data_IF_562901863853
#
_entry.id   IF_562901863853
#
_cell.length_a   1.000
_cell.length_b   1.000
_cell.length_c   1.000
_cell.angle_alpha   90.00
_cell.angle_beta   90.00
_cell.angle_gamma   90.00
#
_symmetry.space_group_name_H-M   'P 1'
#
loop_
_entity.id
_entity.type
_entity.pdbx_description
1 polymer ?
#
# COMPACT_ATOMS: atom_id res chain seq x y z
N UNK A 1 -14.59 27.58 -13.00
CA UNK A 1 -13.50 26.37 -12.89
C UNK A 1 -14.04 25.38 -12.55
N UNK A 2 -13.44 23.95 -13.12
CA UNK A 2 -14.57 22.87 -13.41
C UNK A 2 -13.09 21.85 -12.25
N UNK A 3 -13.64 21.19 -11.35
CA UNK A 3 -12.83 19.79 -10.94
C UNK A 3 -13.91 19.07 -11.50
N UNK A 4 -13.09 17.79 -12.05
CA UNK A 4 -13.85 17.02 -12.10
C UNK A 4 -12.63 15.68 -11.51
N UNK A 5 -14.29 14.45 -10.89
CA UNK A 5 -13.32 12.99 -10.43
C UNK A 5 -14.69 12.29 -10.50
N UNK A 6 -14.46 10.78 -9.98
CA UNK A 6 -15.02 9.86 -9.96
C UNK A 6 -15.84 9.72 -9.27
N UNK A 7 -17.63 9.49 -10.00
CA UNK A 7 -18.78 9.52 -9.29
C UNK A 7 -18.54 8.83 -7.68
N UNK A 8 -17.74 8.28 -7.77
CA UNK A 8 -18.06 6.89 -6.74
C UNK A 8 -17.90 7.71 -5.18
N UNK A 9 -17.16 8.88 -5.20
CA UNK A 9 -16.71 9.60 -4.37
C UNK A 9 -17.43 11.45 -4.03
N UNK A 10 -18.03 11.06 -2.73
CA UNK A 10 -18.55 12.55 -2.49
C UNK A 10 -17.51 13.50 -2.89
N UNK A 11 -17.59 14.78 -2.88
CA UNK A 11 -16.26 15.71 -3.12
C UNK A 11 -15.37 16.17 -1.26
N UNK A 12 -15.93 15.95 -0.72
CA UNK A 12 -15.10 15.96 0.67
C UNK A 12 -14.77 14.91 0.83
N UNK A 13 -14.98 13.81 0.42
CA UNK A 13 -14.55 12.02 0.39
C UNK A 13 -13.45 12.21 -0.27
N UNK A 14 -12.81 13.22 -1.48
CA UNK A 14 -12.26 12.86 -2.43
C UNK A 14 -10.50 13.31 -1.30
N UNK A 15 -10.33 14.30 -0.20
CA UNK A 15 -9.02 14.50 0.55
C UNK A 15 -8.96 13.18 1.22
N UNK A 16 -10.03 12.33 2.14
CA UNK A 16 -10.09 11.22 2.84
C UNK A 16 -9.12 10.07 2.26
N UNK A 17 -9.82 9.77 1.04
CA UNK A 17 -9.32 8.82 0.55
C UNK A 17 -8.19 8.92 -0.73
N UNK A 18 -7.87 10.07 -0.91
CA UNK A 18 -6.57 10.82 -1.79
C UNK A 18 -6.60 10.58 -3.35
N UNK A 19 -8.09 10.47 -3.12
CA UNK A 19 -8.75 10.62 -4.95
C UNK A 19 -7.91 11.29 -5.45
N UNK A 20 -7.50 11.13 -7.26
CA UNK A 20 -7.23 12.17 -8.34
C UNK A 20 -8.55 12.94 -8.27
N UNK A 21 -8.03 14.39 -8.38
CA UNK A 21 -9.11 15.14 -9.54
C UNK A 21 -8.23 15.77 -10.59
N UNK A 22 -9.08 16.38 -11.92
CA UNK A 22 -8.91 17.48 -13.01
C UNK A 22 -9.32 18.55 -13.08
N UNK A 23 -8.15 19.42 -13.03
CA UNK A 23 -8.79 20.97 -12.62
C UNK A 23 -8.65 21.04 -13.92
N UNK A 24 -9.89 22.09 -14.47
CA UNK A 24 -10.08 22.85 -15.73
C UNK A 24 -10.54 24.25 -15.65
N UNK A 25 -9.59 24.68 -15.48
CA UNK A 25 -9.06 26.57 -15.55
C UNK A 25 -9.07 26.88 -17.14
N UNK A 26 -9.29 28.32 -17.12
CA UNK A 26 -9.24 29.01 -18.70
C UNK A 26 -8.20 28.63 -19.11
N UNK A 27 -6.99 28.97 -18.29
CA UNK A 27 -5.71 28.98 -18.57
C UNK A 27 -5.11 27.21 -18.53
N UNK A 28 -5.59 26.36 -17.67
CA UNK A 28 -4.91 25.36 -17.67
C UNK A 28 -5.62 24.21 -17.40
N UNK A 29 -5.53 22.94 -17.53
CA UNK A 29 -6.47 21.51 -17.53
C UNK A 29 -4.94 20.90 -16.53
N UNK A 30 -5.28 20.33 -15.17
CA UNK A 30 -4.04 19.61 -14.13
C UNK A 30 -4.75 18.39 -13.80
N UNK A 31 -3.84 18.18 -13.61
CA UNK A 31 -4.21 16.62 -12.56
C UNK A 31 -3.36 17.33 -11.50
N UNK A 32 -4.52 16.96 -9.79
CA UNK A 32 -3.57 16.66 -8.79
C UNK A 32 -3.82 15.04 -8.39
N UNK A 33 -3.41 14.36 -8.09
CA UNK A 33 -3.24 13.04 -8.11
C UNK A 33 -4.34 12.32 -6.28
N UNK A 34 -3.98 13.46 -5.54
CA UNK A 34 -4.45 13.35 -4.02
C UNK A 34 -5.29 14.64 -3.79
N UNK A 35 -6.17 15.11 -4.42
CA UNK A 35 -7.08 16.46 -4.06
C UNK A 35 -6.67 17.05 -3.37
N UNK A 36 -5.09 17.08 -3.22
CA UNK A 36 -5.08 18.50 -1.80
C UNK A 36 -4.97 19.79 -2.25
N UNK A 37 -5.00 19.97 -3.62
CA UNK A 37 -5.62 21.11 -4.16
C UNK A 37 -6.92 21.96 -4.11
N UNK A 38 -7.71 21.07 -4.11
CA UNK A 38 -9.13 21.44 -3.40
C UNK A 38 -9.99 21.89 -2.18
N UNK A 39 -8.52 21.60 -1.10
CA UNK A 39 -9.30 22.47 -0.07
C UNK A 39 -9.22 23.67 0.53
N UNK A 40 -9.43 24.49 -0.82
CA UNK A 40 -9.95 25.98 -0.21
C UNK A 40 -11.38 25.74 -0.81
N UNK A 41 -11.70 24.96 -1.78
CA UNK A 41 -13.39 24.35 -2.06
C UNK A 41 -14.24 23.66 -1.13
N UNK A 42 -13.57 23.74 0.10
CA UNK A 42 -14.45 22.91 0.55
C UNK A 42 -15.08 23.61 1.12
N UNK A 43 -16.46 23.28 1.98
CA UNK A 43 -17.45 24.00 2.42
C UNK A 43 -17.70 25.23 1.14
N UNK A 44 -17.25 25.42 -0.38
CA UNK A 44 -18.49 26.11 -1.46
C UNK A 44 -19.48 25.88 -1.17
N UNK A 45 -20.46 26.07 -2.17
CA UNK A 45 -21.31 25.94 -2.90
C UNK A 45 -20.62 26.02 -4.54
N UNK A 46 -21.12 24.81 -5.02
CA UNK A 46 -20.98 24.66 -6.66
C UNK A 46 -21.72 25.88 -7.25
N UNK A 47 -21.47 26.41 -8.26
CA UNK A 47 -22.23 27.27 -9.38
C UNK A 47 -22.94 26.38 -10.05
N UNK A 48 -22.41 25.21 -10.47
CA UNK A 48 -23.37 24.57 -11.64
C UNK A 48 -22.27 22.92 -11.25
N UNK A 49 -23.15 21.93 -11.54
CA UNK A 49 -22.61 20.30 -11.88
C UNK A 49 -23.30 19.72 -12.97
N UNK A 50 -22.55 18.53 -13.13
CA UNK A 50 -22.91 17.65 -14.29
C UNK A 50 -21.87 16.19 -14.00
N UNK A 51 -22.24 15.62 -15.41
CA UNK A 51 -20.84 14.95 -15.80
C UNK A 51 -20.77 14.55 -17.55
N UNK A 52 -19.48 14.53 -17.38
CA UNK A 52 -18.77 14.43 -18.55
C UNK A 52 -17.82 13.10 -18.78
N UNK A 53 -17.97 12.54 -20.17
CA UNK A 53 -16.99 11.59 -20.49
C UNK A 53 -15.94 11.96 -21.14
N UNK A 54 -14.57 11.57 -19.93
CA UNK A 54 -12.77 12.25 -20.46
C UNK A 54 -12.65 10.63 -20.59
N UNK A 55 -11.64 10.33 -22.00
CA UNK A 55 -10.95 9.25 -22.08
C UNK A 55 -11.46 8.28 -21.58
N UNK A 56 -13.03 8.18 -21.89
CA UNK A 56 -13.71 6.58 -21.74
C UNK A 56 -13.92 6.62 -20.24
N UNK A 57 -13.88 7.43 -19.13
CA UNK A 57 -14.38 7.50 -17.70
C UNK A 57 -15.68 8.68 -17.80
N UNK A 58 -16.19 8.08 -17.00
CA UNK A 58 -17.56 8.94 -16.91
C UNK A 58 -17.24 10.04 -15.44
N UNK A 59 -17.15 11.17 -15.58
CA UNK A 59 -16.11 11.88 -14.25
C UNK A 59 -17.31 13.23 -13.89
N UNK A 60 -18.03 13.07 -12.60
CA UNK A 60 -18.50 14.52 -12.13
C UNK A 60 -18.09 15.35 -12.22
N UNK A 61 -18.29 16.48 -12.21
CA UNK A 61 -18.17 17.71 -12.12
C UNK A 61 -18.72 18.91 -11.50
N UNK A 62 -17.63 19.63 -10.95
CA UNK A 62 -18.30 20.50 -10.03
C UNK A 62 -17.31 22.22 -10.37
N UNK A 63 -18.53 23.03 -10.68
CA UNK A 63 -18.15 24.61 -10.80
C UNK A 63 -17.77 25.50 -9.77
N UNK A 64 -17.08 26.18 -10.08
CA UNK A 64 -16.25 27.15 -9.01
C UNK A 64 -15.95 28.63 -9.55
N UNK A 65 -16.18 29.13 -9.00
CA UNK A 65 -15.78 30.80 -9.50
C UNK A 65 -14.37 30.92 -10.08
N UNK A 66 -14.29 31.29 -11.41
CA UNK A 66 -12.63 31.47 -11.96
C UNK A 66 -11.26 32.12 -11.00
N UNK A 67 -12.03 33.32 -10.53
CA UNK A 67 -11.06 33.61 -9.35
C UNK A 67 -10.20 32.86 -8.42
N UNK A 68 -11.02 31.90 -7.63
CA UNK A 68 -10.45 30.60 -7.24
C UNK A 68 -9.19 29.81 -7.59
N UNK A 69 -9.17 29.58 -8.84
CA UNK A 69 -8.07 29.55 -10.33
C UNK A 69 -6.57 29.61 -9.48
N UNK A 70 -6.51 31.08 -9.44
CA UNK A 70 -5.35 31.56 -8.80
C UNK A 70 -4.74 30.99 -7.24
N UNK A 71 -5.26 29.83 -6.78
CA UNK A 71 -5.28 29.64 -5.27
C UNK A 71 -4.40 28.48 -5.53
N UNK A 72 -4.41 27.91 -6.23
CA UNK A 72 -3.98 26.47 -6.61
C UNK A 72 -2.08 26.77 -6.88
N UNK A 73 -2.03 26.41 -5.21
CA UNK A 73 -0.19 26.23 -5.13
C UNK A 73 0.24 24.91 -5.75
N UNK A 74 1.70 25.20 -6.52
CA UNK A 74 2.61 24.54 -7.51
C UNK A 74 3.04 23.24 -6.00
N UNK A 75 2.33 21.72 -6.26
CA UNK A 75 2.68 20.66 -5.41
C UNK A 75 3.54 20.06 -6.51
N UNK A 76 4.05 18.75 -5.94
CA UNK A 76 4.71 17.73 -7.00
C UNK A 76 4.09 16.86 -7.04
N UNK A 77 2.36 16.60 -6.87
CA UNK A 77 1.50 15.46 -7.01
C UNK A 77 0.69 16.39 -8.42
N UNK A 78 0.94 17.50 -8.76
CA UNK A 78 0.20 18.31 -9.41
C UNK A 78 0.83 18.62 -11.02
N UNK A 79 0.04 17.98 -11.98
CA UNK A 79 0.80 17.38 -13.29
C UNK A 79 -0.16 18.31 -14.27
N UNK A 80 0.45 18.65 -15.60
CA UNK A 80 -0.41 19.13 -16.81
C UNK A 80 -1.16 17.78 -17.42
N UNK A 81 -2.57 18.12 -17.65
CA UNK A 81 -3.41 17.04 -18.34
C UNK A 81 -2.88 16.33 -19.66
N UNK A 82 -1.94 15.35 -19.78
CA UNK A 82 -1.94 14.68 -20.49
C UNK A 82 -1.67 13.23 -20.90
N UNK A 83 -1.81 12.60 -21.62
CA UNK A 83 -1.84 11.47 -21.85
C UNK A 83 -0.92 9.98 -20.78
N UNK A 84 0.10 10.46 -20.85
CA UNK A 84 0.89 10.21 -19.48
C UNK A 84 0.84 10.24 -18.17
N UNK A 85 0.29 11.59 -18.16
CA UNK A 85 -0.52 11.81 -16.17
C UNK A 85 -2.08 11.57 -16.02
N UNK A 86 -2.69 11.11 -17.17
CA UNK A 86 -4.32 10.32 -17.13
C UNK A 86 -3.93 9.32 -17.01
N UNK A 87 -3.08 8.60 -17.20
CA UNK A 87 -2.50 6.92 -16.72
C UNK A 87 -2.36 6.80 -15.28
N UNK A 88 -1.73 8.27 -14.46
CA UNK A 88 -1.28 8.55 -13.41
C UNK A 88 -2.34 8.70 -12.42
N UNK A 89 -3.54 9.17 -13.06
CA UNK A 89 -5.28 9.29 -12.90
C UNK A 89 -5.36 8.44 -12.59
N UNK A 90 -6.08 7.48 -13.81
CA UNK A 90 -6.52 6.20 -13.42
C UNK A 90 -6.33 5.46 -12.39
N UNK A 91 -4.67 5.20 -12.00
CA UNK A 91 -4.08 4.00 -11.46
C UNK A 91 -4.10 4.91 -9.84
N UNK A 92 -4.73 6.27 -9.48
CA UNK A 92 -4.46 7.02 -8.20
C UNK A 92 -5.83 6.57 -7.59
N UNK A 93 -6.84 6.55 -9.30
CA UNK A 93 -8.24 6.41 -8.96
C UNK A 93 -9.24 5.24 -8.31
N UNK A 94 -8.32 3.81 -9.18
CA UNK A 94 -8.32 3.05 -9.20
C UNK A 94 -7.66 2.25 -7.28
N UNK A 95 -6.57 2.85 -7.12
CA UNK A 95 -6.30 2.88 -5.90
C UNK A 95 -7.25 3.42 -4.46
N UNK A 96 -7.83 4.39 -4.92
CA UNK A 96 -8.45 5.32 -4.33
C UNK A 96 -10.22 4.49 -4.28
N UNK A 97 -10.53 3.93 -4.88
CA UNK A 97 -11.91 3.15 -5.03
C UNK A 97 -11.70 1.75 -3.96
N UNK A 98 -10.18 1.35 -4.25
CA UNK A 98 -10.16 -0.12 -3.37
C UNK A 98 -10.06 0.50 -2.28
N UNK A 99 -9.48 1.68 -1.59
CA UNK A 99 -9.39 2.00 -0.25
C UNK A 99 -10.92 2.43 0.34
N UNK A 100 -11.80 3.19 -0.56
CA UNK A 100 -13.53 3.31 0.23
C UNK A 100 -14.15 2.06 -0.35
N UNK A 101 -13.74 0.90 -1.00
CA UNK A 101 -14.49 -0.24 -0.86
C UNK A 101 -14.39 -0.84 0.38
N UNK A 102 -12.54 -1.08 0.63
CA UNK A 102 -12.16 -1.49 2.07
C UNK A 102 -13.15 -0.94 3.09
N UNK A 103 -13.32 -0.11 3.29
CA UNK A 103 -14.03 1.61 4.41
C UNK A 103 -15.22 0.95 4.07
N UNK A 104 -15.64 0.75 3.46
CA UNK A 104 -17.44 0.06 3.28
C UNK A 104 -17.90 -0.59 3.56
N UNK A 105 -16.77 -1.80 3.46
CA UNK A 105 -17.18 -2.97 3.69
C UNK A 105 -17.64 -3.56 4.46
N UNK A 106 -18.97 -4.43 4.94
CA UNK A 106 -19.00 -4.84 6.61
C UNK A 106 -17.84 -5.89 6.82
N UNK A 107 -17.52 -6.84 5.35
CA UNK A 107 -16.33 -7.77 6.01
C UNK A 107 -14.93 -7.40 6.03
N UNK A 108 -14.43 -6.92 6.75
CA UNK A 108 -12.94 -6.57 6.88
C UNK A 108 -12.11 -7.79 6.34
N UNK A 109 -10.87 -7.58 5.34
CA UNK A 109 -10.14 -7.94 5.24
C UNK A 109 -8.93 -7.57 6.37
N UNK A 110 -8.27 -8.69 6.51
CA UNK A 110 -6.50 -8.67 7.32
C UNK A 110 -5.62 -8.00 6.38
N UNK A 111 -5.54 -7.83 5.08
CA UNK A 111 -4.95 -6.62 4.84
C UNK A 111 -5.93 -5.52 4.04
N UNK A 112 -5.42 -4.19 4.08
CA UNK A 112 -6.15 -2.84 3.33
C UNK A 112 -5.31 -2.37 2.17
N UNK A 113 -5.71 -1.81 1.38
CA UNK A 113 -5.33 -0.66 0.23
C UNK A 113 -5.40 0.48 0.58
N UNK A 114 -4.18 1.60 0.87
CA UNK A 114 -4.79 2.73 0.94
C UNK A 114 -3.80 3.79 -0.35
N UNK A 115 -4.07 4.95 -0.70
CA UNK A 115 -3.74 5.33 -1.70
C UNK A 115 -2.03 6.15 -0.96
N UNK A 116 -1.50 6.52 -1.11
CA UNK A 116 0.15 7.52 -0.55
C UNK A 116 -0.51 8.33 -0.83
N UNK A 117 0.23 9.53 -0.21
CA UNK A 117 -0.14 11.32 -0.02
C UNK A 117 1.57 11.62 -1.19
N UNK A 118 2.68 10.55 -1.12
CA UNK A 118 3.52 11.03 -1.53
C UNK A 118 3.64 10.09 -2.97
N UNK A 119 3.50 10.38 -4.32
CA UNK A 119 3.57 10.40 -5.46
C UNK A 119 2.81 8.45 -6.04
N UNK A 120 2.64 8.02 -6.70
CA UNK A 120 2.21 7.05 -7.14
C UNK A 120 2.30 5.59 -6.87
N UNK A 121 2.37 5.83 -5.14
CA UNK A 121 2.52 4.60 -4.39
C UNK A 121 1.39 4.31 -3.62
N UNK A 122 1.08 2.81 -3.86
CA UNK A 122 0.40 2.09 -3.64
C UNK A 122 0.70 1.37 -1.84
N UNK A 123 0.18 1.74 -0.75
CA UNK A 123 -0.31 1.06 0.52
C UNK A 123 -1.31 -0.21 0.59
N UNK A 124 -0.37 -1.17 1.39
CA UNK A 124 -0.99 -1.93 2.15
C UNK A 124 -0.38 -1.68 3.45
N UNK A 125 -1.73 -2.14 4.23
CA UNK A 125 -1.22 -2.08 5.49
C UNK A 125 -2.38 -3.21 6.58
N UNK A 126 -1.83 -3.62 7.60
CA UNK A 126 -3.19 -4.46 8.22
C UNK A 126 -3.98 -3.40 8.60
N UNK A 127 -5.23 -3.97 8.59
CA UNK A 127 -6.61 -3.40 8.76
C UNK A 127 -6.76 -3.85 10.45
N UNK A 128 -7.14 -2.52 11.26
CA UNK A 128 -7.28 -2.30 12.69
C UNK A 128 -8.35 -2.95 12.85
N UNK A 129 -9.40 -2.52 12.06
CA UNK A 129 -10.70 -3.28 12.25
C UNK A 129 -10.85 -4.89 12.37
N UNK A 130 -10.24 -5.67 11.77
CA UNK A 130 -9.82 -6.98 11.21
C UNK A 130 -9.48 -7.25 12.88
N UNK A 131 -8.05 -7.10 12.92
CA UNK A 131 -7.21 -7.33 14.00
C UNK A 131 -8.14 -7.12 15.57
N UNK A 132 -9.04 -5.66 15.90
CA UNK A 132 -9.86 -5.68 16.81
C UNK A 132 -10.94 -6.83 17.33
N UNK A 133 -11.84 -7.31 15.69
CA UNK A 133 -12.66 -8.27 15.78
C UNK A 133 -12.00 -9.84 15.64
N UNK A 134 -10.93 -10.11 15.63
CA UNK A 134 -9.39 -11.10 15.42
C UNK A 134 -8.62 -11.50 16.20
N UNK A 135 -8.89 -10.72 18.31
CA UNK A 135 -7.88 -10.25 18.77
C UNK A 135 -7.41 -11.31 19.57
N UNK A 136 -8.01 -12.42 19.67
CA UNK A 136 -6.94 -13.72 19.90
C UNK A 136 -6.23 -14.27 19.08
N UNK A 137 -5.73 -14.02 17.83
CA UNK A 137 -4.52 -13.95 16.79
C UNK A 137 -3.78 -13.13 17.50
N UNK A 138 -3.88 -12.13 16.95
CA UNK A 138 -2.41 -10.29 17.76
C UNK A 138 -2.47 -10.67 18.79
N UNK A 139 -3.05 -11.51 19.67
CA UNK A 139 -2.30 -11.12 21.50
C UNK A 139 -1.06 -11.85 21.24
N UNK A 140 -1.20 -12.87 20.09
CA UNK A 140 -0.10 -13.93 20.04
C UNK A 140 0.99 -12.75 19.37
N UNK A 141 2.07 -12.12 20.25
CA UNK A 141 2.81 -11.22 19.43
C UNK A 141 4.03 -12.31 18.65
N UNK A 142 4.31 -13.78 18.93
CA UNK A 142 5.40 -13.96 18.12
C UNK A 142 4.22 -14.65 17.01
N UNK A 143 3.03 -14.93 17.03
CA UNK A 143 1.83 -15.45 15.86
C UNK A 143 2.29 -14.21 14.86
N UNK A 144 1.92 -13.24 15.60
CA UNK A 144 2.30 -11.86 14.88
C UNK A 144 3.12 -11.46 13.72
N UNK A 145 4.32 -12.03 14.45
CA UNK A 145 5.48 -12.28 13.92
C UNK A 145 5.62 -13.04 12.37
N UNK A 146 5.63 -14.25 12.62
CA UNK A 146 5.14 -15.43 11.45
C UNK A 146 4.08 -15.04 10.51
N UNK A 147 2.98 -14.45 10.97
CA UNK A 147 1.91 -13.72 10.32
C UNK A 147 2.70 -13.15 8.80
N UNK A 148 3.36 -11.86 9.41
CA UNK A 148 3.94 -11.28 8.60
C UNK A 148 4.92 -11.29 7.54
N UNK A 149 6.00 -12.20 8.24
CA UNK A 149 6.71 -13.07 7.46
C UNK A 149 6.06 -13.63 6.58
N UNK A 150 5.34 -14.75 6.80
CA UNK A 150 4.13 -15.12 5.44
C UNK A 150 3.99 -14.10 4.65
N UNK A 151 2.92 -13.30 5.18
CA UNK A 151 2.65 -12.20 4.13
C UNK A 151 3.33 -11.14 3.26
N UNK A 152 4.70 -10.80 3.95
CA UNK A 152 5.78 -10.61 3.03
C UNK A 152 6.20 -11.02 2.00
N UNK A 153 6.46 -12.70 2.20
CA UNK A 153 6.44 -13.46 0.73
C UNK A 153 6.00 -13.59 -0.28
N UNK A 154 4.54 -13.72 0.25
CA UNK A 154 3.40 -13.49 -0.81
C UNK A 154 3.15 -12.26 -1.38
N UNK A 155 3.41 -11.46 -0.71
CA UNK A 155 3.58 -9.99 -1.06
C UNK A 155 4.46 -9.77 -2.31
N UNK A 156 5.54 -10.10 -1.71
CA UNK A 156 7.16 -10.60 -2.72
C UNK A 156 6.88 -11.01 -4.03
N UNK A 157 5.97 -12.01 -3.62
CA UNK A 157 6.04 -12.99 -5.05
C UNK A 157 5.16 -12.24 -6.29
N UNK A 158 3.50 -11.74 -5.49
CA UNK A 158 3.30 -10.68 -6.21
C UNK A 158 4.13 -10.05 -6.84
N UNK A 159 4.65 -9.08 -6.19
CA UNK A 159 5.63 -7.89 -6.65
C UNK A 159 6.10 -8.63 -7.98
N UNK A 160 7.06 -9.33 -7.62
CA UNK A 160 8.29 -9.87 -8.53
C UNK A 160 7.49 -10.09 -9.83
N UNK A 161 6.18 -10.89 -9.65
CA UNK A 161 5.59 -11.33 -11.27
C UNK A 161 5.10 -10.11 -11.85
N UNK A 162 4.96 -8.91 -11.61
CA UNK A 162 4.33 -7.51 -12.22
C UNK A 162 5.86 -6.79 -12.34
N UNK A 163 6.87 -7.49 -11.60
CA UNK A 163 8.50 -6.18 -12.04
C UNK A 163 8.02 -5.08 -11.44
N UNK A 164 7.28 -4.86 -10.22
CA UNK A 164 7.46 -3.95 -9.30
C UNK A 164 7.99 -3.58 -7.84
N UNK A 165 7.99 -2.72 -7.52
CA UNK A 165 9.07 -2.01 -6.59
C UNK A 165 8.38 -2.38 -5.04
N UNK A 166 9.06 -3.19 -3.97
CA UNK A 166 8.01 -3.28 -2.69
C UNK A 166 9.66 -2.89 -1.99
N UNK A 167 8.93 -1.70 -1.07
CA UNK A 167 9.34 -1.16 0.21
C UNK A 167 8.47 -1.36 1.41
N UNK A 168 9.26 -1.76 2.82
CA UNK A 168 8.59 -2.16 3.72
C UNK A 168 9.07 -1.46 5.19
N UNK A 169 8.36 0.13 4.82
CA UNK A 169 8.79 0.60 6.02
C UNK A 169 9.14 0.32 7.44
N UNK A 170 8.06 -0.44 7.78
CA UNK A 170 7.19 -0.19 9.38
C UNK A 170 6.61 -1.98 9.18
N UNK A 171 6.64 -2.91 9.91
CA UNK A 171 6.12 -4.11 10.34
C UNK A 171 4.41 -4.37 9.75
N UNK A 172 3.97 -5.11 8.82
CA UNK A 172 2.71 -4.95 8.35
C UNK A 172 2.43 -3.69 7.39
N UNK A 173 3.36 -2.96 6.63
CA UNK A 173 3.40 -1.79 6.45
C UNK A 173 4.38 -2.13 4.78
N UNK A 174 3.61 -2.01 3.72
CA UNK A 174 4.15 -2.38 2.66
C UNK A 174 3.96 -1.00 1.28
N UNK A 175 4.40 -0.84 0.91
CA UNK A 175 4.92 0.76 -0.09
C UNK A 175 5.15 -0.05 -1.50
N UNK A 176 4.50 -0.04 -2.68
CA UNK A 176 4.71 -0.48 -4.01
C UNK A 176 4.44 0.60 -5.03
N UNK A 177 5.80 0.77 -5.45
CA UNK A 177 5.94 1.60 -6.19
C UNK A 177 5.17 1.67 -7.55
N UNK A 178 3.95 2.54 -7.96
CA UNK A 178 3.12 1.91 -9.82
C UNK A 178 3.65 3.36 -10.38
N UNK A 179 4.68 4.40 -10.00
CA UNK A 179 5.22 5.47 -10.78
C UNK A 179 5.31 5.04 -12.40
N UNK A 180 5.91 4.15 -12.78
CA UNK A 180 6.07 3.56 -13.77
C UNK A 180 5.74 2.59 -14.29
N UNK A 181 4.20 2.45 -13.71
CA UNK A 181 3.59 1.21 -14.65
C UNK A 181 2.54 1.55 -15.23
N UNK A 182 1.94 1.37 -16.06
CA UNK A 182 0.66 1.63 -17.22
C UNK A 182 -0.76 0.57 -16.42
N UNK A 183 -1.49 1.22 -16.71
CA UNK A 183 -2.91 1.54 -15.79
C UNK A 183 -3.30 0.31 -16.27
N UNK A 184 -2.84 -0.54 -17.18
CA UNK A 184 -3.83 -1.96 -17.46
C UNK A 184 -2.91 -3.10 -16.25
N UNK A 185 -1.51 -3.27 -16.24
CA UNK A 185 -0.54 -3.74 -15.35
C UNK A 185 -1.26 -3.30 -14.00
N UNK A 186 -1.18 -2.46 -13.43
CA UNK A 186 -1.54 -1.54 -11.96
C UNK A 186 -3.00 -2.22 -11.61
N UNK A 187 -4.07 -1.86 -12.66
CA UNK A 187 -5.59 -2.85 -12.55
C UNK A 187 -5.21 -4.00 -12.04
N UNK A 188 -4.54 -4.96 -12.99
CA UNK A 188 -4.58 -6.65 -12.64
C UNK A 188 -3.48 -6.81 -11.59
N UNK A 189 -2.36 -5.83 -11.34
CA UNK A 189 -1.78 -6.47 -9.93
C UNK A 189 -2.67 -6.15 -8.80
N UNK A 190 -3.26 -4.98 -8.73
CA UNK A 190 -4.40 -4.41 -7.81
C UNK A 190 -5.59 -5.69 -7.46
N UNK A 191 -6.07 -6.29 -8.28
CA UNK A 191 -6.90 -7.47 -8.26
C UNK A 191 -6.47 -8.90 -7.84
N UNK A 192 -5.83 -9.31 -8.49
CA UNK A 192 -4.69 -10.34 -7.14
C UNK A 192 -4.06 -9.77 -6.54
N UNK A 193 -4.02 -8.53 -6.13
CA UNK A 193 -3.60 -8.41 -4.34
C UNK A 193 -4.97 -8.49 -3.72
N UNK A 194 -6.19 -8.28 -4.17
CA UNK A 194 -7.31 -8.22 -3.68
C UNK A 194 -7.73 -9.71 -3.10
N UNK A 195 -7.22 -10.60 -4.31
CA UNK A 195 -7.45 -12.04 -4.45
C UNK A 195 -6.85 -12.79 -3.22
N UNK A 196 -5.64 -12.71 -3.38
CA UNK A 196 -4.73 -12.34 -2.33
C UNK A 196 -4.70 -12.37 -0.64
N UNK A 197 -5.22 -10.98 -0.72
CA UNK A 197 -5.65 -10.74 0.49
C UNK A 197 -6.85 -11.54 1.37
N UNK A 198 -7.69 -11.45 0.62
CA UNK A 198 -9.19 -12.56 0.38
C UNK A 198 -8.52 -13.92 1.52
N UNK A 199 -7.77 -14.44 0.48
CA UNK A 199 -6.78 -16.03 0.68
C UNK A 199 -6.77 -15.76 1.86
N UNK A 200 -5.54 -15.50 2.26
CA UNK A 200 -4.29 -14.89 3.54
C UNK A 200 -5.32 -14.35 4.32
N UNK A 201 -6.57 -13.44 4.68
CA UNK A 201 -7.45 -13.71 5.53
C UNK A 201 -8.11 -14.81 5.89
N UNK A 202 -9.10 -15.94 5.07
CA UNK A 202 -9.35 -16.96 5.00
C UNK A 202 -8.24 -17.91 5.64
N UNK A 203 -7.46 -17.61 5.71
CA UNK A 203 -6.35 -18.61 6.06
C UNK A 203 -5.68 -18.39 7.59
N UNK A 204 -5.93 -17.12 8.23
CA UNK A 204 -5.49 -16.61 9.44
C UNK A 204 -5.86 -17.14 10.37
N UNK A 205 -7.09 -18.36 11.10
CA UNK A 205 -7.31 -19.04 11.83
C UNK A 205 -6.56 -20.76 11.50
N UNK A 206 -6.81 -20.69 9.94
CA UNK A 206 -5.56 -22.32 9.80
C UNK A 206 -4.31 -22.29 10.63
N UNK A 207 -3.77 -21.04 10.14
CA UNK A 207 -2.20 -20.84 10.44
C UNK A 207 -2.28 -20.30 11.83
N UNK A 208 -2.91 -19.48 12.81
CA UNK A 208 -2.99 -19.78 14.47
C UNK A 208 -3.01 -20.95 15.01
N UNK A 209 -3.63 -21.99 14.29
CA UNK A 209 -4.15 -23.51 14.99
C UNK A 209 -2.69 -24.01 14.96
N UNK A 210 -2.27 -24.20 13.56
CA UNK A 210 -0.65 -25.11 13.29
C UNK A 210 0.40 -24.03 14.23
N UNK A 211 0.28 -22.93 14.52
CA UNK A 211 1.68 -22.32 14.74
C UNK A 211 1.21 -22.33 16.42
N UNK A 212 0.27 -22.30 16.76
CA UNK A 212 -0.17 -22.18 18.57
C UNK A 212 1.13 -22.82 19.24
N UNK A 213 1.24 -24.12 19.17
CA UNK A 213 1.79 -25.38 20.23
C UNK A 213 3.19 -25.03 19.41
N UNK A 214 4.02 -25.32 18.19
CA UNK A 214 4.94 -25.14 17.05
C UNK A 214 6.16 -24.10 17.79
N UNK A 215 5.45 -22.51 17.91
CA UNK A 215 5.73 -21.20 18.17
C UNK A 215 6.73 -20.92 19.52
N UNK A 216 6.00 -21.97 20.41
CA UNK A 216 7.24 -22.25 21.67
C UNK A 216 8.22 -22.32 21.68
N UNK A 217 8.38 -23.05 20.71
CA UNK A 217 9.98 -23.73 19.97
C UNK A 217 10.95 -22.78 19.82
N UNK A 218 10.35 -21.55 19.09
CA UNK A 218 11.16 -20.74 19.02
C UNK A 218 11.34 -19.53 19.49
N UNK A 219 10.60 -19.38 20.84
CA UNK A 219 10.63 -18.32 21.69
C UNK A 219 12.57 -17.96 22.08
N UNK A 220 13.05 -18.38 21.97
CA UNK A 220 14.49 -18.37 22.26
C UNK A 220 15.10 -17.17 20.87
N UNK A 221 14.62 -17.56 19.75
CA UNK A 221 14.66 -16.69 18.60
C UNK A 221 14.14 -15.74 18.46
N UNK A 222 12.44 -15.86 18.82
CA UNK A 222 11.74 -14.32 18.75
C UNK A 222 12.18 -13.08 19.56
N UNK A 223 12.73 -13.69 20.96
CA UNK A 223 13.03 -12.79 22.57
C UNK A 223 14.40 -12.45 22.08
N UNK A 224 15.12 -12.96 21.13
CA UNK A 224 16.64 -12.79 20.90
C UNK A 224 17.20 -11.45 20.02
N UNK A 225 16.06 -11.39 18.62
CA UNK A 225 15.92 -10.52 17.57
C UNK A 225 14.92 -9.41 17.61
N UNK A 226 15.06 -8.19 17.78
CA UNK A 226 13.79 -7.33 17.47
C UNK A 226 12.84 -7.23 16.34
N UNK A 227 11.92 -7.06 16.73
CA UNK A 227 10.86 -7.82 15.27
C UNK A 227 11.49 -6.72 14.32
N UNK A 228 11.89 -5.10 14.23
CA UNK A 228 12.19 -4.29 13.31
C UNK A 228 13.87 -5.38 12.26
N UNK A 229 14.51 -5.97 13.03
CA UNK A 229 15.89 -6.28 12.83
C UNK A 229 15.64 -7.42 11.99
N UNK A 230 14.53 -8.47 12.37
CA UNK A 230 13.84 -9.42 11.77
C UNK A 230 13.30 -9.20 10.60
N UNK A 231 12.17 -7.99 10.63
CA UNK A 231 11.65 -7.62 9.39
C UNK A 231 12.82 -7.89 8.28
N UNK A 232 13.75 -6.53 8.36
CA UNK A 232 14.92 -6.03 7.99
C UNK A 232 16.02 -7.17 7.22
N UNK A 233 15.78 -8.03 7.87
CA UNK A 233 16.86 -9.80 7.72
C UNK A 233 16.02 -9.85 6.41
N UNK A 234 14.47 -10.30 6.85
CA UNK A 234 13.75 -10.89 5.82
C UNK A 234 13.50 -10.34 4.68
N UNK A 235 13.54 -9.22 4.81
CA UNK A 235 13.72 -7.75 3.50
C UNK A 235 14.61 -7.91 2.74
N UNK A 236 16.06 -8.28 3.00
CA UNK A 236 17.04 -8.41 2.47
C UNK A 236 17.49 -9.71 1.65
N UNK A 237 16.49 -10.93 2.22
CA UNK A 237 16.94 -12.13 1.88
C UNK A 237 16.13 -12.73 1.15
N UNK A 238 16.13 -13.46 0.01
CA UNK A 238 14.88 -13.90 -1.06
C UNK A 238 13.93 -15.08 -0.80
N UNK A 239 14.66 -15.87 0.70
CA UNK A 239 13.96 -16.70 1.30
C UNK A 239 14.50 -17.16 2.53
N UNK A 240 14.31 -18.23 3.68
CA UNK A 240 14.74 -18.37 4.83
C UNK A 240 15.95 -19.40 4.24
N UNK A 241 15.50 -19.92 3.09
CA UNK A 241 16.96 -21.28 2.90
C UNK A 241 18.24 -20.53 2.38
N UNK A 242 18.34 -19.15 1.81
CA UNK A 242 19.30 -18.39 1.60
C UNK A 242 19.73 -17.42 3.16
N UNK A 243 18.82 -17.28 3.81
CA UNK A 243 19.19 -16.94 5.48
C UNK A 243 20.02 -18.04 5.77
N UNK A 244 19.59 -19.50 6.14
CA UNK A 244 20.23 -20.46 7.10
C UNK A 244 21.53 -20.82 5.64
N UNK A 245 21.30 -20.38 4.81
CA UNK A 245 23.26 -21.00 4.07
C UNK A 245 23.96 -19.87 4.46
N UNK A 246 23.58 -18.43 4.39
CA UNK A 246 24.83 -17.72 5.08
C UNK A 246 24.74 -17.79 6.48
N UNK A 247 24.03 -18.25 7.45
CA UNK A 247 24.78 -18.24 8.50
C UNK A 247 25.62 -19.70 8.69
N UNK A 248 24.80 -21.22 7.84
CA UNK A 248 25.79 -21.81 8.08
C UNK A 248 27.26 -21.66 7.53
N UNK A 249 27.25 -20.77 6.45
CA UNK A 249 28.70 -20.30 6.26
C UNK A 249 29.15 -19.71 7.30
N UNK A 250 28.79 -18.21 7.85
CA UNK A 250 29.62 -17.77 9.18
C UNK A 250 29.48 -18.65 9.92
N UNK A 251 28.58 -19.76 10.68
CA UNK A 251 29.17 -20.81 11.52
C UNK A 251 30.65 -21.58 11.25
N UNK A 252 30.65 -21.77 9.95
CA UNK A 252 31.63 -22.94 9.70
C UNK A 252 33.10 -21.77 9.82
N UNK A 253 33.18 -19.97 9.40
CA UNK A 253 34.09 -19.30 9.27
C UNK A 253 34.21 -18.87 10.44
N UNK A 254 33.50 -19.17 11.80
CA UNK A 254 33.60 -18.29 13.12
C UNK A 254 34.46 -19.81 13.70
N UNK A 255 33.91 -21.21 13.73
CA UNK A 255 34.40 -22.15 13.96
C UNK A 255 36.02 -22.06 13.61
N UNK A 256 36.66 -21.94 12.45
CA UNK A 256 37.94 -22.09 11.44
C UNK A 256 38.52 -20.79 12.24
N UNK A 257 38.25 -19.38 12.61
CA UNK A 257 38.82 -18.56 13.59
C UNK A 257 38.95 -18.72 14.86
N UNK A 258 38.20 -19.38 15.56
CA UNK A 258 38.42 -19.84 16.85
C UNK A 258 39.59 -20.59 16.87
N UNK A 259 39.26 -22.08 16.26
CA UNK A 259 40.75 -22.52 16.71
C UNK A 259 42.15 -22.19 16.07
N UNK A 260 41.90 -20.75 15.29
CA UNK A 260 43.38 -20.23 15.05
C UNK A 260 43.80 -19.21 16.53
N UNK A 261 42.94 -19.33 16.80
CA UNK A 261 42.69 -18.02 18.35
C UNK A 261 43.32 -19.25 19.26
N UNK A 262 42.55 -20.43 19.71
CA UNK A 262 42.68 -21.16 20.56
C UNK A 262 44.31 -22.25 20.72
N UNK A 263 45.00 -22.45 19.09
CA UNK A 263 46.49 -23.02 19.17
C UNK A 263 47.29 -21.79 18.79
N UNK A 264 46.90 -20.79 19.59
CA UNK A 264 47.88 -19.97 20.37
C UNK A 264 48.02 -19.62 21.91
N UNK A 265 46.89 -20.50 22.51
CA UNK A 265 47.25 -21.00 24.18
C UNK A 265 48.08 -21.94 24.48
#
# INVERSE_FOLDING_TARGET
MKVLFDPNFVFNELIEYHAPVIIQSRERNLIDLHSLSIINFLGLAPTTKGSSEVNDLILLWLEFPDELATDIKPNPNVFELNDENFEKFKISNHISLKHLQHTLSTSKRMLKIENSVDNLYMLISLCTEYVLQNRQFFEDKKFEVLLEILVFFEIKRLTESYNLSLHMPQPFLFQIDLSKTRYETAYKFINDFEKLSEYLTSKVGELFSIAKEKIRILDRLFSSVDRKSLTKLIYTFSSFEEIISDLEYLKNLVGQLESCIREKR
#
